data_IF_509370916838
#
_entry.id   IF_509370916838
#
_cell.length_a   1.000
_cell.length_b   1.000
_cell.length_c   1.000
_cell.angle_alpha   90.00
_cell.angle_beta   90.00
_cell.angle_gamma   90.00
#
_symmetry.space_group_name_H-M   'P 1'
#
loop_
_entity.id
_entity.type
_entity.pdbx_description
1 polymer ?
#
# COMPACT_ATOMS: atom_id res chain seq x y z
N UNK A 1 -11.69 4.94 13.00
CA UNK A 1 -10.33 3.53 13.29
C UNK A 1 -10.98 3.21 15.11
N UNK A 2 -11.02 4.42 15.56
CA UNK A 2 -11.42 4.53 17.51
C UNK A 2 -10.14 4.06 18.03
N UNK A 3 -9.05 5.14 17.32
CA UNK A 3 -7.88 4.93 18.63
C UNK A 3 -8.05 5.76 19.39
N UNK A 4 -7.94 4.61 20.54
CA UNK A 4 -7.75 5.63 21.88
C UNK A 4 -6.99 6.67 22.13
N UNK A 5 -5.44 7.02 21.86
CA UNK A 5 -4.86 8.23 21.93
C UNK A 5 -4.29 8.32 20.62
N UNK A 6 -4.36 10.10 20.47
CA UNK A 6 -3.62 10.27 19.07
C UNK A 6 -2.61 11.22 19.84
N UNK A 7 -1.37 10.75 19.54
CA UNK A 7 -0.22 11.95 19.59
C UNK A 7 -0.16 12.77 17.88
N UNK A 8 -0.70 13.97 18.35
CA UNK A 8 -1.24 14.90 17.26
C UNK A 8 0.24 15.60 16.60
N UNK A 9 0.99 15.75 17.53
CA UNK A 9 2.43 16.37 17.11
C UNK A 9 3.31 16.82 18.10
N UNK A 10 4.27 17.52 17.75
CA UNK A 10 5.01 18.45 18.80
C UNK A 10 4.44 20.00 18.59
N UNK A 11 3.74 20.37 19.82
CA UNK A 11 3.30 22.16 19.20
C UNK A 11 4.49 22.88 19.65
N UNK A 12 6.04 22.72 20.27
CA UNK A 12 6.38 23.88 19.92
C UNK A 12 7.85 23.87 19.33
N UNK A 13 7.74 22.56 18.44
CA UNK A 13 8.71 22.82 17.08
C UNK A 13 8.31 23.88 16.19
N UNK A 14 7.24 24.37 15.70
CA UNK A 14 6.84 25.91 14.86
C UNK A 14 5.12 26.23 15.03
N UNK A 15 4.99 27.06 14.80
CA UNK A 15 3.81 27.81 14.83
C UNK A 15 2.84 26.83 13.85
N UNK A 16 2.90 26.50 12.69
CA UNK A 16 2.18 25.29 12.02
C UNK A 16 2.08 24.07 13.03
N UNK A 17 2.81 23.67 13.92
CA UNK A 17 2.96 22.34 14.51
C UNK A 17 1.84 22.82 16.09
N UNK A 18 1.81 23.63 16.12
CA UNK A 18 1.31 24.15 17.07
C UNK A 18 -0.58 24.08 16.44
N UNK A 19 -0.28 25.31 15.25
CA UNK A 19 -2.03 24.79 14.71
C UNK A 19 -1.99 23.57 14.17
N UNK A 20 -1.31 22.66 14.18
CA UNK A 20 -1.98 21.72 13.53
C UNK A 20 -2.64 20.75 14.41
N UNK A 21 -2.08 21.17 16.01
CA UNK A 21 -2.23 19.96 17.33
C UNK A 21 -3.43 20.77 17.66
N UNK A 22 -3.87 22.23 17.76
CA UNK A 22 -5.15 22.62 18.04
C UNK A 22 -5.89 22.61 17.34
N UNK A 23 -5.93 22.32 15.71
CA UNK A 23 -6.96 22.24 14.69
C UNK A 23 -7.59 20.65 15.37
N UNK A 24 -7.12 19.82 15.35
CA UNK A 24 -7.28 18.07 15.78
C UNK A 24 -7.95 18.39 17.32
N UNK A 25 -7.22 18.99 17.67
CA UNK A 25 -8.37 18.81 19.64
C UNK A 25 -9.37 19.50 19.40
N UNK A 26 -9.84 20.43 18.45
CA UNK A 26 -11.00 20.59 18.41
C UNK A 26 -11.89 20.32 17.61
N UNK A 27 -11.53 19.10 16.80
CA UNK A 27 -12.15 18.45 15.84
C UNK A 27 -12.37 16.74 16.13
N UNK A 28 -11.34 16.48 16.85
CA UNK A 28 -11.62 14.79 17.50
C UNK A 28 -12.41 14.73 18.85
N UNK A 29 -13.28 13.89 18.97
CA UNK A 29 -13.94 13.97 20.00
C UNK A 29 -14.10 12.43 20.86
N UNK A 30 -13.83 11.62 20.17
CA UNK A 30 -14.13 10.13 20.35
C UNK A 30 -12.66 9.25 20.61
N UNK A 31 -11.19 9.95 20.94
CA UNK A 31 -10.27 9.71 21.24
C UNK A 31 -9.85 10.64 22.14
N UNK A 32 -8.73 10.57 22.75
CA UNK A 32 -7.81 11.70 23.34
C UNK A 32 -6.93 12.23 22.53
N UNK A 33 -6.30 13.17 22.61
CA UNK A 33 -5.55 14.16 21.85
C UNK A 33 -4.16 14.26 22.98
N UNK A 34 -3.65 14.06 22.49
CA UNK A 34 -2.11 13.74 22.86
C UNK A 34 -1.15 14.91 22.45
N UNK A 35 -0.49 16.06 22.69
CA UNK A 35 0.74 16.39 22.42
C UNK A 35 2.02 16.20 23.17
N UNK A 36 3.17 16.13 22.24
CA UNK A 36 4.47 16.09 22.97
C UNK A 36 4.97 17.42 23.48
N UNK A 37 5.82 17.01 24.53
CA UNK A 37 6.88 18.10 25.49
C UNK A 37 7.91 17.25 25.80
N UNK A 38 9.44 17.92 25.57
CA UNK A 38 10.08 18.20 26.45
C UNK A 38 10.25 18.43 27.98
N UNK A 39 10.80 17.87 28.73
CA UNK A 39 10.56 18.72 30.63
C UNK A 39 11.03 19.76 30.70
N UNK A 40 10.40 20.63 29.99
CA UNK A 40 10.94 22.53 29.66
C UNK A 40 9.53 22.71 30.03
N UNK A 41 9.40 23.69 30.74
CA UNK A 41 8.73 24.82 31.37
C UNK A 41 7.63 25.14 29.78
N UNK A 42 8.42 25.75 28.82
CA UNK A 42 8.11 26.27 27.62
C UNK A 42 7.37 25.44 26.32
N UNK A 43 8.00 24.38 26.48
CA UNK A 43 7.54 23.00 26.14
C UNK A 43 5.86 22.86 26.12
N UNK A 44 5.93 22.52 27.76
CA UNK A 44 4.87 22.20 28.59
C UNK A 44 4.06 22.69 28.51
N UNK A 45 3.92 24.57 28.53
CA UNK A 45 2.87 25.47 28.69
C UNK A 45 2.29 25.49 27.33
N UNK A 46 3.37 25.25 26.55
CA UNK A 46 2.75 25.36 24.74
C UNK A 46 2.13 24.18 24.01
N UNK A 47 2.43 22.68 24.27
CA UNK A 47 1.55 22.00 24.74
C UNK A 47 0.12 21.83 25.50
N UNK A 48 0.12 22.47 26.10
CA UNK A 48 -1.17 22.41 27.52
C UNK A 48 -2.33 23.55 26.56
N UNK A 49 -1.84 24.46 26.04
CA UNK A 49 -2.19 25.74 25.40
C UNK A 49 -2.83 25.02 23.89
N UNK A 50 -2.02 24.23 23.27
CA UNK A 50 -2.44 23.43 21.85
C UNK A 50 -3.88 22.60 22.26
N UNK A 51 -3.58 21.58 23.13
CA UNK A 51 -4.60 20.68 23.54
C UNK A 51 -5.94 21.10 24.50
N UNK A 52 -5.99 22.03 25.05
CA UNK A 52 -6.66 22.71 25.58
C UNK A 52 -8.14 22.90 25.10
N UNK A 53 -8.35 22.92 23.56
CA UNK A 53 -10.08 22.85 23.17
C UNK A 53 -10.05 20.97 22.97
N UNK A 54 -9.27 20.42 23.25
CA UNK A 54 -9.63 19.06 23.16
C UNK A 54 -10.70 18.44 24.46
N UNK A 55 -11.81 18.09 23.91
CA UNK A 55 -12.62 16.82 24.80
C UNK A 55 -11.87 16.07 25.52
N UNK A 56 -10.98 15.21 25.38
CA UNK A 56 -10.18 14.76 26.67
C UNK A 56 -8.50 15.11 25.70
N UNK A 57 -7.51 15.70 26.66
CA UNK A 57 -6.94 16.26 26.18
C UNK A 57 -5.49 15.18 27.30
N UNK A 58 -4.33 15.03 26.59
CA UNK A 58 -3.22 14.37 27.17
C UNK A 58 -1.65 15.20 26.86
N UNK A 59 -0.80 15.24 28.17
CA UNK A 59 0.58 15.96 27.77
C UNK A 59 1.45 14.56 28.05
N UNK A 60 2.12 14.26 26.83
CA UNK A 60 3.69 13.72 26.73
C UNK A 60 4.57 14.12 27.24
N UNK A 61 5.05 14.19 28.02
CA UNK A 61 6.46 15.13 28.55
C UNK A 61 7.77 13.44 28.57
N UNK A 62 9.06 14.22 28.21
CA UNK A 62 9.50 12.88 28.19
C UNK A 62 11.71 13.82 28.74
N UNK A 63 12.53 13.11 29.28
CA UNK A 63 13.62 13.21 29.31
C UNK A 63 14.34 11.89 28.73
N UNK A 64 15.80 12.11 28.44
CA UNK A 64 16.64 11.10 28.55
C UNK A 64 16.96 10.58 29.68
N UNK A 65 17.40 9.46 29.94
CA UNK A 65 17.28 8.24 31.26
C UNK A 65 18.95 7.66 31.00
N UNK A 66 19.37 7.10 29.87
CA UNK A 66 20.35 6.39 29.23
C UNK A 66 21.36 7.20 29.71
N UNK A 67 22.25 6.71 30.38
CA UNK A 67 24.28 7.18 30.49
C UNK A 67 24.43 8.42 29.47
N UNK A 68 24.43 6.94 28.33
CA UNK A 68 24.91 8.32 26.76
C UNK A 68 24.35 9.50 26.92
N UNK A 69 23.01 9.30 26.87
CA UNK A 69 22.46 10.42 26.59
C UNK A 69 22.27 11.56 27.91
N UNK A 70 22.28 11.11 28.92
CA UNK A 70 22.74 12.23 30.10
C UNK A 70 23.59 12.94 29.74
N UNK A 71 25.16 12.17 29.50
CA UNK A 71 26.72 12.26 29.65
C UNK A 71 26.64 13.68 28.07
N UNK A 72 26.32 13.10 26.70
CA UNK A 72 26.62 13.55 25.91
C UNK A 72 25.37 14.80 25.37
N UNK A 73 24.14 14.17 25.61
CA UNK A 73 23.18 15.33 24.64
C UNK A 73 22.44 16.36 26.16
N UNK A 74 22.70 15.67 26.87
CA UNK A 74 21.93 16.49 27.95
C UNK A 74 23.06 17.05 28.88
N UNK A 75 24.26 17.42 29.42
CA UNK A 75 25.19 17.50 29.89
C UNK A 75 24.59 17.27 31.54
N UNK A 76 23.73 16.37 32.45
CA UNK A 76 23.14 16.41 33.50
C UNK A 76 23.76 14.99 34.23
N UNK A 77 23.69 15.31 35.52
CA UNK A 77 24.20 14.46 36.27
C UNK A 77 22.90 13.65 36.75
N UNK A 78 22.67 12.67 36.58
CA UNK A 78 21.61 11.48 37.22
C UNK A 78 20.09 11.86 38.38
N UNK A 79 20.69 12.81 39.32
CA UNK A 79 20.20 13.39 40.22
C UNK A 79 19.13 14.94 39.77
N UNK A 80 19.97 15.19 38.57
CA UNK A 80 19.14 16.22 38.18
C UNK A 80 18.62 16.35 37.11
N UNK A 81 18.39 15.39 36.49
CA UNK A 81 17.55 14.80 35.55
C UNK A 81 16.65 13.99 36.33
N UNK A 82 16.55 13.12 37.39
CA UNK A 82 15.02 12.44 38.20
C UNK A 82 14.08 14.09 38.84
N UNK A 83 15.13 14.87 39.56
CA UNK A 83 14.57 16.02 39.57
C UNK A 83 13.78 16.87 38.36
N UNK A 84 14.22 17.11 36.96
CA UNK A 84 13.79 17.37 36.34
C UNK A 84 12.23 16.37 35.49
N UNK A 85 12.52 15.19 36.09
CA UNK A 85 11.16 14.41 35.49
C UNK A 85 9.65 14.80 36.84
N UNK A 86 10.05 14.61 38.39
CA UNK A 86 9.34 15.21 39.17
C UNK A 86 8.87 16.77 38.80
N UNK A 87 9.28 17.65 38.41
CA UNK A 87 9.13 18.83 38.12
C UNK A 87 8.27 19.35 36.91
N UNK A 88 8.83 17.94 35.82
CA UNK A 88 8.24 18.33 34.51
C UNK A 88 6.39 17.60 34.43
N UNK A 89 6.53 16.41 35.50
CA UNK A 89 5.01 15.82 35.45
C UNK A 89 4.31 16.78 36.26
N UNK A 90 5.11 17.27 37.53
CA UNK A 90 3.92 18.05 38.25
C UNK A 90 3.57 19.14 37.52
N UNK A 91 3.98 19.77 36.69
CA UNK A 91 3.94 21.34 35.85
C UNK A 91 2.62 20.47 34.89
N UNK A 92 3.07 19.48 34.00
CA UNK A 92 1.54 18.62 33.13
C UNK A 92 0.40 18.89 33.79
N UNK A 93 0.85 18.06 35.22
CA UNK A 93 -0.47 17.65 36.18
C UNK A 93 -1.47 19.44 36.60
N UNK A 94 -0.66 20.35 36.12
CA UNK A 94 -1.07 21.15 36.39
C UNK A 94 -2.44 21.56 35.35
N UNK A 95 -2.43 21.04 34.14
CA UNK A 95 -3.27 21.38 33.08
C UNK A 95 -4.10 19.95 32.65
N UNK A 96 -3.88 18.98 32.84
CA UNK A 96 -4.41 17.92 32.52
C UNK A 96 -4.37 17.00 33.79
N UNK A 97 -5.33 15.55 33.92
CA UNK A 97 -5.10 14.25 34.78
C UNK A 97 -4.46 13.92 34.24
N UNK A 98 -4.57 13.61 32.76
CA UNK A 98 -3.57 12.62 32.04
C UNK A 98 -2.53 13.11 31.60
N UNK A 99 -1.21 12.72 32.09
CA UNK A 99 -0.17 12.58 31.97
C UNK A 99 0.40 11.45 31.56
N UNK A 100 1.41 11.27 30.10
CA UNK A 100 2.06 10.72 30.00
C UNK A 100 4.13 11.04 30.22
N UNK A 101 4.59 9.62 30.26
CA UNK A 101 5.69 10.26 30.74
C UNK A 101 6.51 9.31 30.19
N UNK A 102 7.80 9.64 29.53
CA UNK A 102 8.60 8.83 28.50
C UNK A 102 10.39 8.85 29.08
N UNK A 103 10.77 7.59 29.59
CA UNK A 103 12.00 7.45 29.72
C UNK A 103 13.23 7.29 28.09
N UNK A 104 13.58 8.61 27.46
CA UNK A 104 14.03 8.37 26.22
C UNK A 104 14.90 7.52 26.21
N UNK A 105 15.14 6.78 25.65
CA UNK A 105 16.67 5.79 25.71
C UNK A 105 16.47 5.13 26.80
N UNK A 106 15.66 4.16 26.82
CA UNK A 106 14.84 3.51 27.91
C UNK A 106 15.45 2.32 27.80
N UNK A 107 15.91 1.16 26.52
CA UNK A 107 16.01 -0.01 26.60
C UNK A 107 17.83 -0.06 26.71
N UNK A 108 18.37 1.50 26.35
CA UNK A 108 19.54 1.76 27.31
C UNK A 108 19.88 2.23 28.65
N UNK A 109 18.99 2.48 29.17
CA UNK A 109 19.00 3.30 30.73
C UNK A 109 19.02 1.89 31.68
N UNK A 110 20.01 1.94 32.53
CA UNK A 110 20.12 0.96 33.80
C UNK A 110 19.02 1.05 34.84
N UNK A 111 18.71 -0.19 35.04
CA UNK A 111 18.00 -0.85 35.55
C UNK A 111 17.18 0.01 36.67
N UNK A 112 18.18 -0.01 37.73
CA UNK A 112 17.79 0.68 38.90
C UNK A 112 17.23 2.32 38.99
N UNK A 113 18.25 3.05 37.69
CA UNK A 113 17.82 4.18 37.84
C UNK A 113 16.59 4.38 36.74
N UNK A 114 15.95 3.38 35.55
CA UNK A 114 15.05 3.80 35.17
C UNK A 114 13.77 3.25 36.35
N UNK A 115 14.42 1.97 37.40
CA UNK A 115 13.08 2.36 38.54
C UNK A 115 13.02 3.49 39.09
N UNK A 116 14.26 4.29 40.04
CA UNK A 116 13.71 5.29 40.51
C UNK A 116 12.89 6.35 39.35
N UNK A 117 13.50 6.75 38.09
CA UNK A 117 12.48 7.58 37.69
C UNK A 117 11.02 7.26 37.12
N UNK A 118 11.05 5.99 37.20
CA UNK A 118 9.27 5.55 37.12
C UNK A 118 8.58 5.86 37.98
N UNK A 119 9.13 5.33 39.38
CA UNK A 119 8.76 5.85 40.80
C UNK A 119 8.72 7.19 40.86
N UNK A 120 9.60 7.71 40.71
CA UNK A 120 9.25 9.64 40.92
C UNK A 120 8.35 9.77 39.78
N UNK A 121 8.16 9.94 38.52
CA UNK A 121 6.94 10.34 37.72
C UNK A 121 5.96 10.00 37.97
N UNK A 122 5.72 8.60 38.48
CA UNK A 122 4.08 8.45 38.79
C UNK A 122 3.95 8.86 40.29
N UNK A 123 4.98 9.17 41.01
CA UNK A 123 4.65 9.97 42.47
C UNK A 123 4.23 11.22 41.98
N UNK A 124 4.84 11.67 40.97
CA UNK A 124 4.48 13.11 40.43
C UNK A 124 3.64 13.89 39.83
N UNK A 125 2.98 12.19 39.25
CA UNK A 125 1.14 12.40 39.00
C UNK A 125 1.43 11.69 37.34
N UNK A 126 2.21 10.81 36.73
CA UNK A 126 2.17 10.19 35.77
C UNK A 126 0.81 9.26 35.87
N UNK A 127 0.13 9.03 34.93
CA UNK A 127 -0.93 8.32 34.62
C UNK A 127 -0.52 7.36 33.78
N UNK A 128 0.78 7.47 32.52
CA UNK A 128 1.11 6.72 31.93
C UNK A 128 2.33 6.59 31.63
N UNK A 129 3.34 5.79 31.76
CA UNK A 129 4.27 4.94 31.67
C UNK A 129 5.11 4.53 30.79
N UNK A 130 5.53 5.39 29.81
CA UNK A 130 6.12 5.00 28.04
C UNK A 130 7.34 4.30 28.16
N UNK A 131 7.88 3.79 27.72
CA UNK A 131 9.39 2.40 27.70
C UNK A 131 9.45 2.70 26.33
N UNK A 132 10.47 3.22 25.89
CA UNK A 132 11.02 3.75 24.64
C UNK A 132 12.13 2.79 23.91
N UNK A 133 11.91 1.46 23.14
CA UNK A 133 13.42 1.30 22.21
C UNK A 133 13.80 2.71 21.19
N UNK A 134 13.98 3.65 21.81
CA UNK A 134 14.83 4.51 21.10
C UNK A 134 15.23 4.39 19.99
N UNK A 135 16.34 3.44 19.72
CA UNK A 135 17.40 3.47 18.58
C UNK A 135 16.90 1.88 17.99
N UNK A 136 16.20 1.37 18.29
CA UNK A 136 15.56 -0.05 17.76
C UNK A 136 16.63 -0.94 17.72
N UNK A 137 17.08 -1.23 18.84
CA UNK A 137 18.26 -2.06 19.19
C UNK A 137 17.98 -3.58 20.07
N UNK A 138 16.61 -3.37 20.81
CA UNK A 138 16.54 -4.36 21.67
C UNK A 138 15.48 -5.70 21.08
N UNK A 139 15.91 -6.95 22.03
CA UNK A 139 15.50 -7.96 21.17
C UNK A 139 14.12 -8.72 22.09
N UNK A 140 12.81 -9.09 21.12
CA UNK A 140 11.92 -9.02 21.99
C UNK A 140 11.63 -10.02 23.26
N UNK A 141 12.79 -10.86 23.70
CA UNK A 141 12.94 -11.58 24.64
C UNK A 141 13.43 -10.43 25.71
N UNK A 142 14.64 -9.98 25.62
CA UNK A 142 15.35 -8.69 26.49
C UNK A 142 14.00 -7.81 26.46
N UNK A 143 13.51 -7.13 25.86
CA UNK A 143 12.65 -5.93 25.74
C UNK A 143 11.50 -6.84 26.89
N UNK A 144 10.88 -7.70 26.51
CA UNK A 144 9.59 -7.89 27.40
C UNK A 144 10.61 -8.18 29.08
N UNK A 145 11.51 -8.98 29.55
CA UNK A 145 12.47 -8.92 30.52
C UNK A 145 12.51 -7.66 31.17
N UNK A 146 13.14 -6.97 30.40
CA UNK A 146 13.04 -5.80 31.21
C UNK A 146 11.75 -4.53 31.56
N UNK A 147 10.45 -4.91 30.70
CA UNK A 147 9.43 -4.67 30.74
C UNK A 147 8.61 -5.12 31.98
N UNK A 148 9.02 -6.40 32.79
CA UNK A 148 8.74 -7.43 33.66
C UNK A 148 9.23 -7.23 34.57
N UNK A 149 10.51 -6.90 34.22
CA UNK A 149 11.48 -5.93 35.72
C UNK A 149 11.01 -4.85 36.54
N UNK A 150 11.03 -4.03 35.61
CA UNK A 150 10.19 -2.89 36.02
C UNK A 150 9.01 -3.30 36.85
N UNK A 151 7.58 -3.73 36.24
CA UNK A 151 6.42 -4.09 36.87
C UNK A 151 6.45 -4.96 37.79
N UNK A 152 7.71 -5.25 38.33
CA UNK A 152 7.96 -6.41 40.17
C UNK A 152 8.84 -5.69 40.68
N UNK A 153 9.46 -4.34 40.07
CA UNK A 153 10.39 -3.64 40.90
C UNK A 153 10.23 -2.19 41.22
N UNK A 154 9.13 -2.03 40.37
CA UNK A 154 8.84 0.02 40.68
C UNK A 154 7.69 -0.47 41.77
N UNK A 155 7.35 0.15 42.70
CA UNK A 155 6.72 -0.20 44.07
C UNK A 155 4.80 0.44 43.55
N UNK A 156 5.06 1.50 43.27
CA UNK A 156 3.40 2.34 43.09
C UNK A 156 3.06 2.40 41.43
N UNK A 157 3.94 0.46 40.67
CA UNK A 157 3.40 1.02 39.29
C UNK A 157 2.00 0.40 38.75
N UNK A 158 0.92 -0.46 39.81
CA UNK A 158 -0.23 -0.64 39.66
C UNK A 158 -0.89 1.16 39.49
N UNK A 159 -0.71 1.91 39.88
CA UNK A 159 -1.41 3.49 39.23
C UNK A 159 -0.81 4.04 38.46
N UNK A 160 -0.22 3.61 37.46
CA UNK A 160 -0.19 3.78 36.25
C UNK A 160 -0.43 2.43 34.73
N UNK A 161 -0.36 2.88 33.59
CA UNK A 161 -0.87 1.92 32.50
C UNK A 161 0.74 2.34 31.78
N UNK A 162 1.65 1.01 31.87
CA UNK A 162 2.62 0.89 31.10
C UNK A 162 1.89 0.92 29.53
N UNK A 163 3.05 1.71 29.09
CA UNK A 163 3.14 1.87 27.48
C UNK A 163 4.38 1.72 27.07
N UNK A 164 4.50 1.47 26.04
CA UNK A 164 5.90 1.55 25.16
C UNK A 164 5.95 1.50 23.33
N UNK A 165 7.11 1.91 23.23
CA UNK A 165 7.20 3.00 21.66
C UNK A 165 8.54 1.93 21.39
N UNK A 166 8.32 1.47 20.33
CA UNK A 166 9.63 0.62 19.52
C UNK A 166 9.60 1.41 18.21
N UNK A 167 11.08 1.53 17.85
CA UNK A 167 11.58 1.86 16.67
C UNK A 167 12.03 0.80 16.26
N UNK A 168 12.29 0.95 14.08
CA UNK A 168 12.46 -0.64 13.67
C UNK A 168 13.36 -1.03 13.45
N UNK A 169 14.75 -0.11 14.08
CA UNK A 169 16.21 -0.40 12.56
C UNK A 169 16.41 -1.42 12.94
N UNK A 170 15.90 -2.75 13.82
CA UNK A 170 16.61 -3.83 13.40
C UNK A 170 15.16 -5.18 12.80
N UNK A 171 14.33 -3.94 12.32
CA UNK A 171 12.89 -4.76 11.91
C UNK A 171 12.24 -5.80 13.27
N UNK A 172 12.23 -5.16 14.46
CA UNK A 172 12.09 -6.11 15.44
C UNK A 172 10.97 -5.20 15.98
N UNK A 173 10.48 -4.06 16.07
CA UNK A 173 9.60 -2.96 16.38
C UNK A 173 8.27 -3.34 16.91
N UNK A 174 7.39 -4.46 15.99
CA UNK A 174 6.18 -4.92 16.41
C UNK A 174 6.41 -6.24 17.60
N UNK A 175 7.20 -6.85 17.08
CA UNK A 175 7.89 -8.29 18.29
C UNK A 175 7.94 -7.89 19.48
N UNK A 176 8.70 -6.69 19.34
CA UNK A 176 9.18 -6.07 20.65
C UNK A 176 7.63 -5.87 21.11
N UNK A 177 7.23 -4.80 20.88
CA UNK A 177 5.86 -4.31 21.06
C UNK A 177 4.57 -5.11 21.80
N UNK A 178 4.56 -6.42 20.70
CA UNK A 178 4.09 -7.51 21.02
C UNK A 178 4.34 -8.58 22.42
N UNK A 179 5.76 -8.49 21.97
CA UNK A 179 6.28 -9.21 23.57
C UNK A 179 6.02 -8.60 25.21
N UNK A 180 6.55 -7.06 25.00
CA UNK A 180 5.71 -5.94 25.85
C UNK A 180 4.44 -6.29 26.45
N UNK A 181 3.00 -6.13 25.44
CA UNK A 181 2.18 -6.91 25.92
C UNK A 181 2.08 -7.93 26.57
N UNK A 182 2.43 -8.81 26.32
CA UNK A 182 2.54 -10.49 27.08
C UNK A 182 2.84 -10.46 28.63
N UNK A 183 3.67 -9.52 28.76
CA UNK A 183 3.83 -8.98 29.74
C UNK A 183 3.86 -8.26 30.70
N UNK A 184 2.68 -7.40 30.29
CA UNK A 184 2.13 -6.22 31.00
C UNK A 184 1.90 -4.85 30.58
N UNK A 185 2.82 -4.32 29.43
CA UNK A 185 2.18 -3.21 28.78
C UNK A 185 0.61 -3.15 28.26
N UNK A 186 0.08 -2.53 28.37
CA UNK A 186 -1.38 -2.11 27.85
C UNK A 186 -1.28 -0.94 26.91
N UNK A 187 -0.84 0.23 26.71
CA UNK A 187 -0.82 0.80 25.57
C UNK A 187 0.69 0.63 24.77
N UNK A 188 0.45 0.92 23.49
CA UNK A 188 1.52 0.34 22.59
C UNK A 188 1.72 2.00 21.48
N UNK A 189 2.39 2.29 21.57
CA UNK A 189 2.96 3.55 20.72
C UNK A 189 3.31 2.96 19.17
N UNK A 190 2.27 3.12 18.18
CA UNK A 190 2.63 2.96 17.11
C UNK A 190 2.12 3.87 15.50
N UNK A 191 2.29 3.32 14.26
CA UNK A 191 2.25 4.30 13.33
C UNK A 191 1.38 3.48 12.31
N UNK A 192 0.84 3.94 11.57
CA UNK A 192 0.02 3.37 10.10
C UNK A 192 1.43 3.32 9.60
N UNK A 193 1.48 2.03 8.44
CA UNK A 193 2.36 1.71 8.24
C UNK A 193 3.97 1.82 8.42
N UNK A 194 3.95 1.89 9.84
CA UNK A 194 4.99 2.20 10.09
C UNK A 194 5.79 3.31 10.04
N UNK A 195 5.54 3.79 9.70
CA UNK A 195 6.15 5.11 9.49
C UNK A 195 6.61 5.92 10.50
N UNK A 196 7.71 6.38 10.71
CA UNK A 196 8.86 7.33 11.48
C UNK A 196 10.27 7.13 10.90
N UNK A 197 11.29 7.53 11.92
CA UNK A 197 12.20 7.92 11.94
C UNK A 197 12.81 6.93 11.72
N UNK A 198 13.95 6.88 10.30
CA UNK A 198 15.22 6.46 10.57
C UNK A 198 13.97 4.83 9.27
N UNK A 199 14.27 3.38 10.16
CA UNK A 199 13.57 2.62 9.47
C UNK A 199 12.08 2.45 9.66
N UNK A 200 11.68 3.37 11.11
CA UNK A 200 10.12 3.98 10.97
C UNK A 200 10.01 3.39 12.74
N UNK A 201 8.74 2.79 12.89
CA UNK A 201 8.30 2.69 14.00
C UNK A 201 7.69 1.56 14.15
N UNK A 202 6.90 0.48 15.01
CA UNK A 202 6.09 -0.13 15.31
C UNK A 202 4.61 0.04 14.48
N UNK A 203 4.50 -0.61 13.43
CA UNK A 203 3.39 -0.67 12.56
C UNK A 203 1.78 -1.19 13.17
N UNK A 204 1.13 -0.58 13.61
CA UNK A 204 -0.40 -0.34 14.05
C UNK A 204 -1.11 -1.40 13.19
N UNK A 205 -1.39 -1.73 12.26
CA UNK A 205 -1.94 -2.42 11.34
C UNK A 205 -1.39 -3.91 11.81
N UNK A 206 -0.36 -4.37 11.91
CA UNK A 206 0.59 -5.47 12.42
C UNK A 206 0.77 -6.09 13.70
N UNK A 207 0.47 -5.03 15.01
CA UNK A 207 0.26 -4.70 16.33
C UNK A 207 -1.51 -5.27 16.38
N UNK A 208 -2.22 -4.46 15.64
CA UNK A 208 -3.95 -4.88 15.64
C UNK A 208 -4.39 -6.23 15.55
N UNK A 209 -3.83 -6.52 13.85
CA UNK A 209 -4.51 -7.85 13.72
C UNK A 209 -3.61 -8.92 14.43
N UNK A 210 -2.39 -8.99 15.09
CA UNK A 210 -1.62 -9.67 15.38
C UNK A 210 -2.27 -10.17 16.92
N UNK A 211 -2.90 -9.40 17.25
CA UNK A 211 -3.95 -9.20 19.07
C UNK A 211 -5.02 -10.02 18.43
N UNK A 212 -5.85 -9.91 16.95
CA UNK A 212 -7.25 -10.31 16.06
C UNK A 212 -6.57 -11.75 16.12
N UNK A 213 -5.76 -12.57 15.06
CA UNK A 213 -5.58 -13.49 14.61
C UNK A 213 -5.06 -14.46 15.46
N UNK A 214 -4.42 -13.93 16.76
CA UNK A 214 -3.67 -14.72 17.88
C UNK A 214 -4.51 -14.52 18.64
N UNK A 215 -5.77 -14.47 19.55
CA UNK A 215 -6.49 -14.59 20.54
C UNK A 215 -5.93 -15.68 21.36
N UNK A 216 -4.93 -16.70 21.36
CA UNK A 216 -4.61 -17.64 21.92
C UNK A 216 -3.16 -17.63 22.38
N UNK A 217 -2.93 -16.82 21.97
CA UNK A 217 -1.03 -16.31 22.99
C UNK A 217 -1.56 -14.85 23.15
N UNK A 218 -2.24 -13.98 22.63
CA UNK A 218 -2.27 -12.17 23.34
C UNK A 218 -3.94 -11.92 23.58
N UNK A 219 -4.72 -12.83 24.75
CA UNK A 219 -5.49 -12.60 24.80
C UNK A 219 -6.60 -11.16 25.24
N UNK A 220 -5.84 -10.26 24.50
CA UNK A 220 -6.26 -8.92 24.76
C UNK A 220 -7.07 -8.22 23.71
N UNK A 221 -7.89 -7.67 23.97
CA UNK A 221 -8.90 -6.69 22.95
C UNK A 221 -8.37 -5.26 22.71
N UNK A 222 -9.10 -4.71 21.55
CA UNK A 222 -8.35 -3.44 21.42
C UNK A 222 -9.99 -3.11 20.34
N UNK A 223 -10.69 -2.02 20.39
CA UNK A 223 -11.84 -1.20 20.11
C UNK A 223 -11.79 -0.72 18.74
N UNK A 224 -10.13 -1.03 18.03
CA UNK A 224 -10.07 0.01 16.89
C UNK A 224 -11.45 -1.12 15.48
N UNK A 225 -11.48 -0.53 14.69
CA UNK A 225 -12.11 -0.96 13.69
C UNK A 225 -11.12 -1.64 12.42
N UNK A 226 -10.75 -2.30 12.51
CA UNK A 226 -9.37 -2.78 11.57
C UNK A 226 -10.21 -3.13 10.38
N UNK A 227 -11.60 -2.96 9.66
CA UNK A 227 -11.94 -3.15 8.64
C UNK A 227 -11.78 -1.38 7.62
N UNK A 228 -10.90 -0.68 8.76
CA UNK A 228 -10.68 0.81 8.14
C UNK A 228 -9.26 0.87 7.88
N UNK A 229 -8.03 -0.04 8.40
CA UNK A 229 -6.86 -0.31 8.02
C UNK A 229 -6.49 0.28 6.74
N UNK A 230 -7.03 -0.72 5.85
CA UNK A 230 -6.61 -0.49 4.52
C UNK A 230 -6.54 0.80 4.08
N UNK A 231 -7.93 1.32 4.01
CA UNK A 231 -8.84 2.59 3.82
C UNK A 231 -7.45 3.60 4.64
N UNK A 232 -7.31 3.35 6.06
CA UNK A 232 -6.34 4.70 6.63
C UNK A 232 -4.88 4.54 5.73
N UNK A 233 -4.05 2.62 5.61
CA UNK A 233 -3.02 3.13 5.13
C UNK A 233 -2.65 3.88 3.84
N UNK A 234 -4.24 3.47 2.89
CA UNK A 234 -3.72 4.67 1.48
C UNK A 234 -3.65 6.21 1.73
N UNK A 235 -4.90 6.21 2.51
CA UNK A 235 -4.97 7.80 3.01
C UNK A 235 -3.43 8.77 3.66
N UNK A 236 -2.84 7.65 4.19
CA UNK A 236 -1.58 8.53 5.03
C UNK A 236 -0.55 7.81 3.84
N UNK A 237 0.10 6.87 3.23
CA UNK A 237 0.47 7.02 1.85
C UNK A 237 0.14 7.94 0.68
N UNK A 238 -1.00 8.67 0.46
CA UNK A 238 -1.12 9.82 -0.54
C UNK A 238 -0.99 10.96 -0.09
N UNK A 239 -1.01 11.38 1.27
CA UNK A 239 -0.93 12.22 2.44
C UNK A 239 0.90 12.96 1.99
N UNK A 240 1.64 11.47 2.86
CA UNK A 240 2.74 11.83 2.94
C UNK A 240 3.45 11.77 1.90
N UNK A 241 3.24 11.11 1.17
CA UNK A 241 4.12 10.29 -0.60
C UNK A 241 5.17 9.08 -0.08
N UNK A 242 4.67 8.11 1.06
CA UNK A 242 5.52 7.25 1.50
C UNK A 242 4.90 6.28 0.58
N UNK A 243 5.00 5.56 -0.40
CA UNK A 243 4.14 4.19 -0.49
C UNK A 243 4.26 3.23 0.14
N UNK A 244 3.66 2.25 0.46
CA UNK A 244 3.75 0.76 0.48
C UNK A 244 4.54 0.02 0.02
N UNK A 245 5.22 -0.89 0.70
CA UNK A 245 5.99 -2.25 -0.03
C UNK A 245 4.93 -3.34 -0.59
N UNK A 246 4.92 -4.07 -1.73
CA UNK A 246 3.67 -4.23 -2.44
C UNK A 246 3.54 -5.98 -1.18
N UNK A 247 4.57 -6.00 -0.63
CA UNK A 247 4.95 -7.54 0.56
C UNK A 247 5.15 -6.69 1.70
N UNK A 248 4.32 -5.46 1.97
CA UNK A 248 4.22 -5.31 3.42
C UNK A 248 3.42 -5.66 4.45
N UNK A 249 2.87 -6.67 5.10
CA UNK A 249 2.56 -7.01 5.72
C UNK A 249 1.09 -6.53 5.94
N UNK A 250 0.02 -6.98 5.88
CA UNK A 250 -1.49 -6.41 6.01
C UNK A 250 -2.22 -5.68 5.28
N UNK A 251 -1.15 -4.37 4.55
CA UNK A 251 -1.60 -3.57 3.64
C UNK A 251 -1.13 -3.88 2.63
N UNK A 252 0.39 -4.50 2.34
CA UNK A 252 0.74 -4.76 1.30
C UNK A 252 0.26 -4.84 -0.14
N UNK A 253 0.19 -4.88 -1.50
CA UNK A 253 -0.76 -4.85 -2.54
C UNK A 253 -1.31 -6.59 -2.54
N UNK A 254 0.21 -7.30 -1.84
CA UNK A 254 0.44 -8.84 -1.89
C UNK A 254 -0.24 -9.51 -0.91
N UNK A 255 -0.52 -8.62 0.36
CA UNK A 255 -1.33 -9.22 1.28
C UNK A 255 -1.96 -10.59 1.57
N UNK A 256 -3.05 -10.25 0.11
CA UNK A 256 -3.86 -11.03 0.16
C UNK A 256 -3.76 -11.67 -1.81
N UNK A 257 -2.49 -12.00 -2.16
CA UNK A 257 -2.19 -12.18 -3.22
C UNK A 257 -1.84 -13.61 -3.51
N UNK A 258 -2.37 -14.71 -4.07
CA UNK A 258 -2.18 -16.02 -4.21
C UNK A 258 -1.74 -16.22 -6.07
N UNK A 259 -0.38 -16.54 -6.21
CA UNK A 259 0.17 -16.69 -7.38
C UNK A 259 0.32 -18.05 -7.95
N UNK A 260 1.03 -18.42 -6.29
CA UNK A 260 1.28 -20.32 -6.72
C UNK A 260 0.17 -21.31 -7.03
N UNK A 261 0.38 -21.53 -7.73
CA UNK A 261 -0.82 -23.11 -8.14
C UNK A 261 -1.61 -23.68 -7.21
N UNK A 262 -0.50 -24.13 -6.35
CA UNK A 262 -0.88 -25.16 -5.37
C UNK A 262 -1.40 -24.08 -4.27
N UNK A 263 -1.24 -23.20 -3.95
CA UNK A 263 -1.57 -22.16 -3.52
C UNK A 263 -3.14 -21.71 -3.47
N UNK A 264 -3.14 -21.59 -5.21
CA UNK A 264 -4.46 -21.05 -5.39
C UNK A 264 -5.17 -22.43 -5.82
N UNK A 265 -4.80 -23.45 -5.69
CA UNK A 265 -5.75 -24.39 -5.30
C UNK A 265 -6.61 -24.82 -4.02
N UNK A 266 -5.71 -24.94 -3.16
CA UNK A 266 -5.58 -24.75 -1.61
C UNK A 266 -6.68 -24.02 -1.04
N UNK A 267 -6.63 -22.48 -1.59
CA UNK A 267 -7.81 -20.87 -1.39
C UNK A 267 -9.22 -21.31 -2.00
N UNK A 268 -9.02 -22.20 -3.13
CA UNK A 268 -10.44 -22.79 -3.95
C UNK A 268 -11.16 -23.31 -3.39
N UNK A 269 -10.02 -24.18 -2.41
CA UNK A 269 -10.84 -25.50 -1.78
C UNK A 269 -11.23 -24.92 -0.20
N UNK A 270 -10.48 -24.15 0.46
CA UNK A 270 -10.81 -23.54 1.66
C UNK A 270 -9.79 -22.37 1.71
N UNK A 271 -9.81 -21.24 1.81
CA UNK A 271 -9.37 -19.87 1.89
C UNK A 271 -8.15 -20.27 3.37
N UNK A 272 -8.84 -21.01 4.27
CA UNK A 272 -7.66 -20.31 5.77
C UNK A 272 -6.86 -21.89 5.40
N UNK A 273 -6.71 -22.50 4.19
CA UNK A 273 -5.08 -23.45 3.84
C UNK A 273 -3.85 -22.53 4.04
N UNK A 274 -4.57 -21.06 3.70
CA UNK A 274 -3.58 -20.31 3.52
C UNK A 274 -3.52 -19.09 4.13
N UNK A 275 -4.89 -18.21 4.25
CA UNK A 275 -5.19 -17.14 5.05
C UNK A 275 -5.16 -17.41 6.36
N UNK A 276 -4.53 -16.47 7.23
CA UNK A 276 -4.70 -16.71 8.62
C UNK A 276 -6.30 -15.76 9.15
N UNK A 277 -6.36 -14.45 7.81
CA UNK A 277 -6.99 -13.47 8.44
C UNK A 277 -8.38 -13.56 6.86
N UNK A 278 -8.90 -13.07 6.85
CA UNK A 278 -9.84 -12.65 5.73
C UNK A 278 -9.52 -10.85 5.04
N UNK A 279 -9.65 -10.77 3.71
CA UNK A 279 -9.50 -9.55 3.94
C UNK A 279 -10.48 -8.44 3.74
N UNK A 280 -11.79 -8.99 4.19
CA UNK A 280 -12.70 -8.19 4.96
C UNK A 280 -12.06 -7.66 6.48
N UNK A 281 -11.65 -8.36 7.11
CA UNK A 281 -11.21 -7.61 8.22
C UNK A 281 -10.87 -6.79 8.65
N UNK A 282 -9.76 -6.32 7.02
CA UNK A 282 -8.76 -5.27 6.84
C UNK A 282 -9.61 -4.39 6.12
N UNK A 283 -10.65 -4.48 5.79
CA UNK A 283 -11.17 -3.53 4.55
C UNK A 283 -10.98 -3.23 3.18
N UNK A 284 -10.94 -4.75 3.10
CA UNK A 284 -10.54 -5.74 1.36
C UNK A 284 -12.01 -5.96 0.68
N UNK A 285 -12.71 -6.25 -0.34
CA UNK A 285 -13.61 -6.97 -0.77
C UNK A 285 -13.23 -8.14 -0.91
N UNK A 286 -12.32 -8.45 -1.26
CA UNK A 286 -11.83 -10.34 -1.62
C UNK A 286 -10.40 -10.48 -1.63
N UNK A 287 -9.66 -11.95 -2.00
CA UNK A 287 -8.47 -11.87 -2.00
C UNK A 287 -8.18 -11.79 -3.86
N UNK A 288 -7.04 -11.64 -3.99
CA UNK A 288 -6.71 -11.38 -5.36
C UNK A 288 -6.23 -12.74 -6.26
N UNK A 289 -6.32 -13.57 -6.38
CA UNK A 289 -5.56 -14.74 -7.62
C UNK A 289 -5.11 -13.78 -8.94
N UNK A 290 -4.00 -13.68 -8.12
CA UNK A 290 -2.61 -13.39 -9.24
C UNK A 290 -2.66 -14.46 -10.50
N UNK A 291 -2.84 -14.07 -11.82
CA UNK A 291 -2.14 -14.78 -12.65
C UNK A 291 -0.78 -14.89 -13.08
N UNK A 292 -0.22 -15.79 -12.83
CA UNK A 292 1.74 -15.67 -13.26
C UNK A 292 1.94 -16.82 -13.99
N UNK A 293 3.19 -17.10 -13.75
CA UNK A 293 3.80 -18.39 -14.28
C UNK A 293 3.89 -19.85 -13.73
N UNK A 294 3.48 -19.22 -12.52
CA UNK A 294 3.17 -20.14 -11.28
C UNK A 294 1.60 -20.47 -11.07
N UNK A 295 0.65 -20.37 -12.22
CA UNK A 295 -0.45 -20.05 -11.48
C UNK A 295 -0.90 -21.49 -12.56
N UNK A 296 -1.59 -22.44 -11.70
CA UNK A 296 -2.46 -23.63 -12.56
C UNK A 296 -3.74 -23.54 -13.44
N UNK A 297 -3.95 -24.51 -14.08
CA UNK A 297 -4.74 -24.77 -14.97
C UNK A 297 -6.52 -24.40 -14.63
N UNK A 298 -6.34 -25.21 -13.43
CA UNK A 298 -7.93 -24.79 -12.54
C UNK A 298 -8.09 -23.21 -12.25
N UNK A 299 -7.21 -22.53 -11.82
CA UNK A 299 -6.79 -21.37 -11.43
C UNK A 299 -7.30 -20.55 -12.99
N UNK A 300 -6.89 -20.62 -14.19
CA UNK A 300 -6.94 -19.78 -15.24
C UNK A 300 -8.40 -20.39 -15.75
N UNK A 301 -8.80 -21.60 -15.37
CA UNK A 301 -10.15 -21.69 -15.92
C UNK A 301 -11.02 -21.25 -15.01
N UNK A 302 -11.33 -21.04 -13.58
CA UNK A 302 -11.87 -19.94 -12.70
C UNK A 302 -12.03 -18.63 -12.87
N UNK A 303 -10.53 -18.25 -13.71
CA UNK A 303 -10.57 -16.85 -13.48
C UNK A 303 -11.41 -16.64 -15.32
N UNK A 304 -10.92 -17.29 -16.24
CA UNK A 304 -11.94 -17.28 -17.40
C UNK A 304 -13.37 -17.10 -17.67
N UNK A 305 -13.20 -18.20 -16.53
CA UNK A 305 -15.49 -18.15 -15.70
C UNK A 305 -15.65 -16.54 -15.28
N UNK A 306 -14.75 -15.96 -14.37
CA UNK A 306 -15.16 -14.72 -14.01
C UNK A 306 -15.00 -13.60 -14.98
N UNK A 307 -14.30 -14.11 -15.92
CA UNK A 307 -14.01 -12.85 -16.79
C UNK A 307 -15.07 -12.97 -18.49
N UNK A 308 -16.12 -13.95 -17.46
CA UNK A 308 -17.36 -14.43 -18.68
C UNK A 308 -16.98 -15.17 -19.61
N UNK A 309 -15.98 -15.75 -19.82
CA UNK A 309 -15.63 -17.09 -20.86
C UNK A 309 -16.13 -18.48 -20.43
N UNK A 310 -17.08 -19.47 -20.95
CA UNK A 310 -17.30 -20.48 -20.69
C UNK A 310 -16.63 -21.01 -21.76
N UNK A 311 -15.61 -21.54 -21.52
CA UNK A 311 -14.51 -22.71 -22.62
C UNK A 311 -14.84 -23.99 -22.70
N UNK A 312 -14.91 -25.06 -23.58
CA UNK A 312 -14.60 -26.37 -23.76
C UNK A 312 -13.15 -26.40 -22.97
N UNK A 313 -12.51 -27.58 -22.65
CA UNK A 313 -11.32 -28.49 -22.33
C UNK A 313 -10.47 -27.87 -23.16
N UNK A 314 -10.52 -28.89 -24.57
CA UNK A 314 -9.42 -28.15 -25.22
C UNK A 314 -9.22 -26.63 -25.63
N UNK A 315 -9.88 -26.04 -25.66
CA UNK A 315 -9.95 -24.18 -25.90
C UNK A 315 -9.31 -23.66 -24.75
N UNK A 316 -10.01 -24.03 -23.41
CA UNK A 316 -9.04 -23.72 -21.93
C UNK A 316 -7.41 -24.52 -21.70
N UNK A 317 -7.03 -25.32 -22.78
CA UNK A 317 -6.36 -26.12 -22.55
C UNK A 317 -5.23 -25.32 -23.88
N UNK A 318 -5.55 -24.74 -24.71
CA UNK A 318 -4.77 -24.23 -25.70
C UNK A 318 -3.93 -22.77 -25.49
N UNK A 319 -5.56 -22.06 -24.38
CA UNK A 319 -5.31 -20.37 -23.71
C UNK A 319 -4.44 -21.04 -22.86
N UNK A 320 -4.81 -21.60 -22.33
CA UNK A 320 -3.65 -21.89 -20.95
C UNK A 320 -2.07 -22.10 -21.22
N UNK A 321 -2.07 -22.92 -22.36
CA UNK A 321 -0.49 -22.52 -22.89
C UNK A 321 0.36 -21.39 -23.46
N UNK A 322 -0.89 -21.07 -23.92
CA UNK A 322 -0.33 -19.45 -24.44
C UNK A 322 -0.40 -18.41 -23.45
N UNK A 323 -0.94 -18.80 -22.21
CA UNK A 323 -1.08 -17.88 -20.88
C UNK A 323 0.35 -17.67 -20.34
N UNK A 324 0.46 -19.34 -20.26
CA UNK A 324 1.94 -19.83 -19.66
C UNK A 324 3.31 -19.28 -20.63
N UNK A 325 3.05 -19.41 -22.10
CA UNK A 325 4.17 -18.60 -22.65
C UNK A 325 4.89 -17.19 -22.29
N UNK A 326 3.11 -16.47 -22.28
CA UNK A 326 3.00 -14.76 -22.22
C UNK A 326 3.89 -14.51 -20.40
N UNK A 327 3.45 -15.84 -20.01
CA UNK A 327 3.58 -15.29 -18.25
C UNK A 327 5.07 -15.74 -18.20
N UNK A 328 5.94 -16.40 -18.68
CA UNK A 328 7.17 -16.47 -18.84
C UNK A 328 8.01 -15.20 -19.68
N UNK A 329 7.40 -14.54 -20.32
CA UNK A 329 8.30 -12.89 -20.64
C UNK A 329 7.48 -11.84 -19.49
N UNK A 330 6.18 -12.02 -19.69
CA UNK A 330 5.56 -10.88 -18.75
C UNK A 330 5.59 -11.13 -17.04
N UNK A 331 5.83 -10.30 -16.11
CA UNK A 331 6.00 -10.25 -15.23
C UNK A 331 4.38 -10.79 -14.04
N UNK A 332 3.80 -9.54 -14.88
CA UNK A 332 2.30 -9.21 -13.99
C UNK A 332 1.35 -9.45 -15.44
N UNK A 333 0.89 -10.35 -15.53
CA UNK A 333 -0.20 -10.73 -16.22
C UNK A 333 -1.83 -10.25 -16.00
N UNK A 334 -2.09 -9.56 -16.14
CA UNK A 334 -3.57 -8.52 -16.25
C UNK A 334 -4.78 -9.06 -16.71
N UNK A 335 -5.48 -9.54 -16.57
CA UNK A 335 -6.98 -9.60 -16.96
C UNK A 335 -7.18 -9.28 -18.56
N UNK A 336 -6.53 -8.07 -19.13
CA UNK A 336 -6.70 -7.91 -20.01
C UNK A 336 -5.58 -8.45 -21.52
N UNK A 337 -5.01 -9.07 -20.70
CA UNK A 337 -3.93 -10.43 -21.75
C UNK A 337 -4.76 -11.28 -21.30
N UNK A 338 -5.26 -11.75 -20.47
CA UNK A 338 -5.96 -13.46 -20.43
C UNK A 338 -7.29 -13.11 -21.20
N UNK A 339 -7.81 -12.06 -21.69
CA UNK A 339 -8.90 -11.40 -22.46
C UNK A 339 -8.42 -11.47 -23.79
N UNK A 340 -7.19 -10.77 -24.06
CA UNK A 340 -6.47 -11.31 -25.69
C UNK A 340 -6.22 -12.27 -26.13
N UNK A 341 -6.06 -13.43 -25.04
CA UNK A 341 -4.79 -14.60 -25.31
C UNK A 341 -6.61 -15.77 -26.04
N UNK A 342 -7.22 -15.32 -25.05
CA UNK A 342 -8.34 -15.47 -25.70
C UNK A 342 -9.33 -15.26 -27.11
N UNK A 343 -9.20 -13.98 -26.86
CA UNK A 343 -10.13 -12.94 -28.10
C UNK A 343 -9.07 -13.63 -29.01
N UNK A 344 -7.49 -13.35 -28.92
CA UNK A 344 -7.02 -14.05 -30.37
C UNK A 344 -7.40 -15.85 -30.74
N UNK A 345 -7.74 -16.08 -29.92
CA UNK A 345 -8.12 -17.46 -30.33
C UNK A 345 -9.05 -17.81 -30.83
N UNK A 346 -10.11 -16.99 -30.81
CA UNK A 346 -11.23 -16.91 -31.32
C UNK A 346 -11.74 -15.67 -32.61
N UNK A 347 -10.07 -14.86 -32.80
CA UNK A 347 -9.84 -13.84 -34.15
C UNK A 347 -9.27 -15.16 -35.10
N UNK A 348 -8.57 -15.34 -34.92
CA UNK A 348 -7.49 -16.33 -35.88
C UNK A 348 -8.30 -17.04 -36.81
N UNK A 349 -9.42 -17.44 -36.16
CA UNK A 349 -10.83 -17.92 -37.39
C UNK A 349 -11.29 -17.68 -37.95
N UNK A 350 -11.24 -16.05 -38.12
CA UNK A 350 -11.90 -14.83 -38.76
C UNK A 350 -11.08 -13.10 -38.62
N UNK A 351 -10.00 -13.43 -39.33
CA UNK A 351 -9.49 -12.06 -39.46
C UNK A 351 -9.71 -11.47 -41.12
N UNK A 352 -10.95 -10.36 -40.54
CA UNK A 352 -11.55 -9.88 -41.22
C UNK A 352 -10.95 -8.86 -42.12
N UNK A 353 -9.91 -7.92 -41.26
CA UNK A 353 -8.95 -6.87 -42.17
C UNK A 353 -7.31 -7.66 -41.81
N UNK A 354 -6.68 -7.38 -42.92
CA UNK A 354 -5.35 -8.17 -42.86
C UNK A 354 -4.39 -6.96 -43.91
N UNK A 355 -3.26 -6.57 -42.98
CA UNK A 355 -2.46 -5.75 -43.89
C UNK A 355 -1.68 -6.33 -44.81
N UNK A 356 -1.26 -6.08 -46.00
CA UNK A 356 -0.62 -6.94 -47.17
C UNK A 356 0.92 -5.78 -47.20
N UNK A 357 0.21 -4.77 -47.46
CA UNK A 357 1.70 -4.09 -47.71
C UNK A 357 1.58 -2.48 -47.11
N UNK A 358 2.60 -2.26 -46.35
CA UNK A 358 2.46 -0.17 -45.92
C UNK A 358 3.88 0.09 -46.18
N UNK A 359 4.09 1.36 -46.63
CA UNK A 359 5.08 2.20 -47.19
C UNK A 359 4.61 3.73 -46.80
N UNK A 360 5.54 4.06 -46.15
CA UNK A 360 5.55 5.58 -44.93
C UNK A 360 6.51 6.07 -45.29
N UNK A 361 6.37 7.46 -45.85
CA UNK A 361 7.04 8.40 -46.34
C UNK A 361 7.23 9.53 -45.57
N UNK A 362 8.20 10.05 -44.86
CA UNK A 362 8.27 11.06 -43.78
C UNK A 362 9.48 11.27 -43.35
N UNK A 363 9.92 12.63 -43.27
CA UNK A 363 11.14 13.06 -43.23
C UNK A 363 10.99 14.61 -42.31
N UNK A 364 12.48 15.36 -42.30
CA UNK A 364 12.41 17.21 -42.31
C UNK A 364 11.77 17.96 -42.75
N UNK A 365 11.44 17.56 -44.39
CA UNK A 365 11.73 18.35 -45.23
C UNK A 365 9.86 18.77 -45.18
N UNK A 366 9.16 20.39 -45.96
CA UNK A 366 8.13 20.52 -45.71
C UNK A 366 6.80 19.69 -46.20
N UNK A 367 6.98 18.42 -46.80
CA UNK A 367 5.67 17.84 -47.26
C UNK A 367 5.17 16.98 -45.99
N UNK A 368 3.85 16.44 -45.79
CA UNK A 368 3.20 15.76 -44.75
C UNK A 368 3.08 14.63 -45.00
N UNK A 369 3.94 13.88 -43.72
CA UNK A 369 4.05 12.39 -44.06
C UNK A 369 2.98 11.72 -44.60
N UNK A 370 3.63 10.99 -45.90
CA UNK A 370 2.34 10.15 -45.93
C UNK A 370 1.86 8.56 -46.33
N UNK A 371 1.47 7.69 -46.04
CA UNK A 371 1.12 6.32 -45.90
C UNK A 371 0.50 5.84 -47.14
N UNK A 372 1.05 5.13 -47.66
CA UNK A 372 0.10 4.27 -48.84
C UNK A 372 0.33 2.69 -48.16
N UNK A 373 -0.68 2.18 -47.81
CA UNK A 373 -0.78 0.81 -48.03
C UNK A 373 -2.02 0.08 -48.34
N UNK A 374 -1.70 -0.72 -48.74
CA UNK A 374 -2.60 -2.02 -49.04
C UNK A 374 -3.54 -3.36 -47.84
N UNK A 375 -4.70 -2.92 -48.13
CA UNK A 375 -5.68 -3.93 -46.66
C UNK A 375 -6.16 -5.24 -47.73
N UNK A 376 -6.36 -6.03 -47.26
CA UNK A 376 -7.44 -6.72 -47.40
C UNK A 376 -8.16 -6.69 -45.87
N UNK A 377 -9.85 -6.36 -47.06
CA UNK A 377 -10.80 -6.42 -45.80
C UNK A 377 -12.03 -7.05 -46.54
N UNK A 378 -12.36 -8.31 -45.68
CA UNK A 378 -13.01 -9.38 -46.24
C UNK A 378 -13.10 -10.08 -47.68
N UNK A 379 -11.87 -10.11 -47.94
CA UNK A 379 -11.07 -10.93 -49.09
C UNK A 379 -11.01 -9.96 -49.80
N UNK A 380 -11.19 -9.03 -50.04
CA UNK A 380 -11.41 -7.77 -51.03
C UNK A 380 -10.10 -6.82 -50.84
N UNK A 381 -8.99 -7.10 -52.07
CA UNK A 381 -7.53 -5.96 -51.59
C UNK A 381 -8.36 -4.51 -51.69
N UNK A 382 -7.86 -3.78 -51.32
CA UNK A 382 -8.12 -2.07 -50.87
C UNK A 382 -7.05 -1.13 -50.74
N UNK A 383 -6.66 -0.53 -51.63
CA UNK A 383 -5.43 0.42 -51.56
C UNK A 383 -6.06 1.84 -50.58
N UNK A 384 -4.90 2.55 -50.45
CA UNK A 384 -5.64 3.90 -49.99
C UNK A 384 -4.24 4.33 -50.19
N UNK A 385 -3.95 5.67 -49.99
CA UNK A 385 -2.79 6.88 -50.18
C UNK A 385 -3.37 8.18 -49.11
N UNK A 386 -2.33 7.92 -47.88
CA UNK A 386 -2.92 9.16 -46.97
C UNK A 386 -1.97 9.97 -46.31
N UNK A 387 -2.70 11.78 -46.45
CA UNK A 387 -1.38 12.37 -45.28
C UNK A 387 -2.13 12.52 -44.16
N UNK A 388 -0.63 12.81 -43.13
CA UNK A 388 -1.46 13.07 -41.94
C UNK A 388 -0.09 14.29 -41.05
N UNK A 389 -0.65 14.82 -40.05
CA UNK A 389 0.42 15.59 -39.13
C UNK A 389 1.64 14.83 -39.04
N UNK A 390 1.45 13.22 -38.70
CA UNK A 390 2.47 12.28 -38.11
C UNK A 390 2.33 11.11 -39.35
N UNK A 391 3.46 9.83 -39.35
CA UNK A 391 3.19 9.24 -39.94
C UNK A 391 2.50 7.85 -39.41
N UNK A 392 1.76 8.36 -38.38
CA UNK A 392 1.07 7.34 -37.16
C UNK A 392 -0.27 7.75 -37.75
N UNK A 393 -0.63 8.92 -37.75
CA UNK A 393 -1.92 10.01 -38.19
C UNK A 393 -2.36 9.49 -39.63
N UNK A 394 -1.34 9.69 -40.54
CA UNK A 394 -1.21 9.06 -42.04
C UNK A 394 -1.48 7.99 -42.34
N UNK A 395 -1.37 6.55 -41.18
CA UNK A 395 -1.34 5.47 -41.20
C UNK A 395 -2.81 5.19 -40.78
N UNK A 396 -3.42 5.18 -40.02
CA UNK A 396 -4.68 5.64 -38.98
C UNK A 396 -6.08 6.39 -40.14
N UNK A 397 -5.14 6.86 -40.63
CA UNK A 397 -6.29 7.66 -41.71
C UNK A 397 -6.54 7.29 -42.68
N UNK A 398 -5.24 6.31 -43.25
CA UNK A 398 -5.66 5.36 -44.30
C UNK A 398 -6.36 3.87 -43.68
N UNK A 399 -5.79 3.37 -42.85
CA UNK A 399 -6.89 2.13 -42.23
C UNK A 399 -8.38 2.58 -42.43
N UNK A 400 -8.47 3.92 -41.55
CA UNK A 400 -10.26 4.07 -41.63
C UNK A 400 -10.70 4.38 -42.66
N UNK A 401 -10.26 5.28 -43.56
CA UNK A 401 -10.43 5.38 -45.09
C UNK A 401 -10.90 3.94 -45.48
N UNK A 402 -10.00 2.77 -45.20
CA UNK A 402 -10.37 1.49 -46.41
C UNK A 402 -11.59 0.79 -45.43
N UNK A 403 -11.38 0.90 -44.31
CA UNK A 403 -12.33 -0.12 -43.28
C UNK A 403 -13.58 0.50 -43.26
N UNK A 404 -13.99 1.84 -43.61
CA UNK A 404 -15.07 2.86 -43.25
C UNK A 404 -15.01 2.95 -41.76
N UNK A 405 -14.50 2.64 -40.84
CA UNK A 405 -14.57 2.78 -39.52
C UNK A 405 -13.94 3.62 -38.52
N UNK A 406 -14.96 4.20 -38.05
CA UNK A 406 -14.43 5.84 -36.94
C UNK A 406 -14.18 6.06 -35.70
N UNK A 407 -13.64 4.30 -35.34
CA UNK A 407 -13.80 4.60 -33.66
C UNK A 407 -12.78 5.66 -32.72
N UNK A 408 -13.06 5.93 -31.51
CA UNK A 408 -12.26 7.17 -31.04
C UNK A 408 -10.99 6.32 -30.54
N UNK A 409 -9.32 6.62 -30.67
CA UNK A 409 -8.36 6.60 -30.56
C UNK A 409 -8.19 7.05 -28.57
N UNK A 410 -8.49 6.29 -27.72
CA UNK A 410 -8.71 6.63 -26.51
C UNK A 410 -6.57 6.36 -25.78
N UNK A 411 -5.91 5.39 -26.53
CA UNK A 411 -4.81 5.45 -25.94
C UNK A 411 -4.16 5.26 -27.64
N UNK A 412 -2.83 5.58 -27.56
CA UNK A 412 -1.36 4.98 -28.19
C UNK A 412 -0.70 5.13 -27.68
N UNK A 413 0.38 3.93 -27.48
CA UNK A 413 1.58 3.52 -26.85
C UNK A 413 2.70 2.58 -27.14
N UNK A 414 3.91 3.27 -27.30
CA UNK A 414 4.82 2.24 -27.94
C UNK A 414 6.15 1.82 -26.68
N UNK A 415 6.02 0.97 -27.00
CA UNK A 415 7.35 0.31 -25.75
C UNK A 415 8.39 -0.64 -26.57
N UNK A 416 9.62 -0.01 -26.42
CA UNK A 416 10.61 -0.84 -26.51
C UNK A 416 10.56 -2.73 -25.95
N UNK A 417 10.64 -3.69 -26.38
CA UNK A 417 10.58 -5.04 -25.82
C UNK A 417 12.08 -5.44 -25.76
N UNK A 418 12.93 -5.25 -26.79
CA UNK A 418 14.44 -5.44 -26.64
C UNK A 418 15.37 -4.16 -26.75
N UNK A 419 16.89 -4.17 -26.33
CA UNK A 419 18.08 -3.63 -26.33
C UNK A 419 18.62 -3.83 -27.78
N UNK A 420 19.07 -2.63 -28.14
CA UNK A 420 19.55 -2.54 -29.46
C UNK A 420 19.45 -2.01 -30.45
N UNK A 421 19.81 -1.42 -31.65
CA UNK A 421 19.41 -0.78 -33.16
C UNK A 421 18.12 -1.87 -33.69
N UNK A 422 18.14 -2.72 -33.56
CA UNK A 422 16.92 -3.54 -33.77
C UNK A 422 16.30 -4.14 -33.07
N UNK A 423 16.20 -3.27 -31.93
CA UNK A 423 15.05 -3.06 -30.84
C UNK A 423 13.18 -3.37 -31.14
N UNK A 424 12.58 -4.74 -31.16
CA UNK A 424 11.59 -4.61 -31.49
C UNK A 424 10.34 -4.13 -30.38
N UNK A 425 9.46 -3.05 -31.91
CA UNK A 425 8.67 -2.32 -30.70
C UNK A 425 7.23 -3.06 -30.66
N UNK A 426 6.57 -2.69 -29.34
CA UNK A 426 5.29 -2.99 -28.93
C UNK A 426 4.46 -1.92 -29.18
N UNK A 427 3.43 -2.22 -29.43
CA UNK A 427 2.35 -0.84 -29.99
C UNK A 427 1.33 -1.37 -29.28
N UNK A 428 0.83 -0.87 -28.29
CA UNK A 428 -1.00 -1.00 -27.94
C UNK A 428 -1.83 0.48 -28.37
N UNK A 429 -2.98 -0.08 -28.77
CA UNK A 429 -3.65 0.65 -29.28
C UNK A 429 -5.13 0.45 -28.28
N UNK A 430 -5.80 1.45 -27.57
CA UNK A 430 -6.93 1.64 -27.37
C UNK A 430 -8.39 2.40 -28.08
N UNK A 431 -9.18 1.50 -29.13
CA UNK A 431 -10.33 2.05 -29.59
C UNK A 431 -11.58 1.87 -28.56
N UNK A 432 -12.63 3.40 -28.82
CA UNK A 432 -13.82 2.99 -28.48
C UNK A 432 -14.99 3.47 -29.74
N UNK A 433 -15.83 2.61 -29.71
CA UNK A 433 -16.91 2.91 -30.14
C UNK A 433 -18.36 2.53 -29.91
N UNK A 434 -19.12 3.21 -29.51
CA UNK A 434 -20.81 3.09 -29.08
C UNK A 434 -20.81 2.55 -27.76
N UNK A 435 -19.22 3.31 -26.86
CA UNK A 435 -19.61 2.48 -25.75
C UNK A 435 -18.76 1.19 -25.33
N UNK A 436 -17.96 0.75 -26.32
CA UNK A 436 -17.59 -0.66 -26.54
C UNK A 436 -16.08 -0.33 -26.25
N UNK A 437 -15.33 -0.57 -25.72
CA UNK A 437 -14.00 -0.47 -25.79
C UNK A 437 -13.13 -1.69 -25.89
N UNK A 438 -12.22 -1.44 -27.06
CA UNK A 438 -10.62 -2.94 -27.09
C UNK A 438 -9.48 -2.24 -27.19
N UNK A 439 -8.94 -3.27 -26.84
CA UNK A 439 -7.22 -2.92 -26.60
C UNK A 439 -6.48 -3.94 -28.11
N UNK A 440 -5.91 -3.20 -29.13
CA UNK A 440 -4.65 -4.08 -30.19
C UNK A 440 -3.65 -3.72 -29.57
N UNK A 441 -2.60 -5.09 -30.03
CA UNK A 441 -1.75 -4.78 -29.82
C UNK A 441 -1.09 -5.48 -31.39
N UNK A 442 0.61 -4.68 -31.42
CA UNK A 442 0.90 -5.23 -32.59
C UNK A 442 2.18 -4.92 -32.17
N UNK A 443 3.64 -5.72 -32.80
CA UNK A 443 4.65 -6.09 -32.76
C UNK A 443 5.53 -5.68 -33.90
N UNK A 444 6.48 -5.28 -33.87
CA UNK A 444 7.33 -5.55 -35.17
C UNK A 444 8.70 -4.38 -35.07
N UNK A 445 9.56 -4.68 -35.44
CA UNK A 445 11.39 -4.39 -35.54
C UNK A 445 11.12 -2.92 -36.02
N UNK A 446 10.13 -2.43 -37.12
CA UNK A 446 9.64 -1.22 -37.95
C UNK A 446 8.42 -0.67 -36.50
N UNK A 447 8.01 0.45 -36.37
CA UNK A 447 7.40 0.60 -35.01
C UNK A 447 5.99 1.45 -35.86
N UNK A 448 6.01 1.83 -37.23
CA UNK A 448 5.34 1.96 -37.90
C UNK A 448 4.27 1.09 -38.70
N UNK A 449 5.10 -0.35 -38.67
CA UNK A 449 4.31 -1.54 -38.98
C UNK A 449 3.61 -2.02 -37.59
N UNK A 450 4.45 -1.85 -36.73
CA UNK A 450 3.49 -2.09 -35.85
C UNK A 450 2.39 -1.48 -34.88
N UNK A 451 2.48 -0.09 -35.24
CA UNK A 451 1.44 0.75 -34.77
C UNK A 451 0.11 0.22 -36.01
N UNK A 452 0.54 0.01 -37.22
CA UNK A 452 -0.47 -0.48 -38.41
C UNK A 452 -1.28 -1.80 -37.91
N UNK A 453 -0.28 -2.90 -37.55
CA UNK A 453 -1.00 -4.01 -36.82
C UNK A 453 -2.05 -4.15 -35.78
N UNK A 454 -1.40 -3.27 -34.51
CA UNK A 454 -2.28 -2.92 -33.50
C UNK A 454 -3.85 -2.16 -33.80
N UNK A 455 -3.26 -0.99 -34.57
CA UNK A 455 -5.04 -0.57 -34.71
C UNK A 455 -5.43 -1.78 -35.58
N UNK A 456 -5.46 -2.78 -36.27
CA UNK A 456 -5.89 -3.60 -37.19
C UNK A 456 -6.73 -4.19 -36.48
N UNK A 457 -6.00 -5.09 -35.38
CA UNK A 457 -6.10 -5.84 -34.16
C UNK A 457 -7.25 -5.39 -33.13
N UNK A 458 -6.59 -4.21 -33.16
CA UNK A 458 -7.92 -3.65 -32.35
C UNK A 458 -9.56 -3.30 -33.34
N UNK A 459 -8.99 -2.83 -34.82
CA UNK A 459 -10.74 -2.87 -35.45
C UNK A 459 -11.16 -4.66 -35.39
N UNK A 460 -10.50 -5.39 -35.89
CA UNK A 460 -10.63 -6.93 -36.03
C UNK A 460 -11.59 -7.13 -34.36
N UNK A 461 -11.33 -6.77 -33.39
CA UNK A 461 -11.72 -7.02 -32.18
C UNK A 461 -12.94 -6.08 -31.80
N UNK A 462 -13.14 -4.80 -32.42
CA UNK A 462 -14.23 -3.81 -32.48
C UNK A 462 -15.51 -4.69 -33.74
N UNK A 463 -15.04 -5.36 -34.47
CA UNK A 463 -16.04 -6.42 -35.66
C UNK A 463 -16.23 -7.26 -34.67
N UNK A 464 -15.92 -8.08 -33.86
CA UNK A 464 -16.62 -9.24 -33.23
C UNK A 464 -16.77 -8.59 -32.04
N UNK A 465 -17.01 -7.75 -31.46
CA UNK A 465 -17.49 -7.24 -30.52
C UNK A 465 -19.30 -6.36 -30.89
N UNK A 466 -19.12 -5.72 -32.24
CA UNK A 466 -20.46 -5.58 -32.60
C UNK A 466 -21.45 -7.04 -32.72
N UNK A 467 -20.89 -8.40 -32.89
CA UNK A 467 -21.85 -9.54 -33.45
C UNK A 467 -22.28 -9.72 -32.00
N UNK A 468 -21.95 -9.77 -30.79
CA UNK A 468 -22.19 -9.86 -29.42
C UNK A 468 -23.19 -9.08 -28.78
N UNK A 469 -24.79 -9.49 -28.90
CA UNK A 469 -25.77 -8.81 -28.30
C UNK A 469 -25.26 -8.70 -27.09
N UNK A 470 -25.92 -8.03 -26.10
CA UNK A 470 -25.29 -7.98 -24.92
C UNK A 470 -26.30 -9.61 -24.39
N UNK A 471 -26.26 -10.33 -23.33
CA UNK A 471 -26.82 -11.14 -22.36
C UNK A 471 -28.37 -10.44 -22.22
N UNK A 472 -29.18 -10.79 -22.46
CA UNK A 472 -30.61 -10.10 -21.80
C UNK A 472 -30.93 -10.58 -20.59
N UNK A 473 -31.02 -9.53 -19.94
CA UNK A 473 -31.41 -9.12 -18.11
C UNK A 473 -32.22 -10.60 -17.84
N UNK A 474 -31.52 -11.55 -17.03
CA UNK A 474 -32.13 -12.30 -16.89
C UNK A 474 -33.74 -11.49 -15.84
N UNK A 475 -34.70 -12.04 -16.19
CA UNK A 475 -36.10 -11.10 -15.43
C UNK A 475 -35.66 -11.80 -14.41
N UNK A 476 -36.32 -10.98 -13.02
CA UNK A 476 -36.49 -11.57 -11.56
C UNK A 476 -36.85 -12.75 -11.23
#
# INVERSE_FOLDING_TARGET
MRVDVIEAGFPIASDGDFEAVNEIAKIVKGSTVCGLARSSKGDIDRCAEAIKPAASGRIHTFISTSPLHMKHKLQMEPEDVRQAVVDSVTLARNYTDDVEWSCEDGSRTEHDFMCQTIESAIDAGATTINIPDTVGYAMPMEYAAMIEMVMNRVPNIDKAIISVHCHNDLGMAVANSLAAVQVGARQVECTINGLGERAGNAAMEEIIMGLRTRPDHLPYNTNIKSELITKASKLVSTVTGFTVQPNKAIVGANAFAHEAGIHQDGVLKNAQTYEIMTPESVGLTESKLVMGKHSGRHAFREKLIELGYDLGDNAVQDAFKRFKDLADVKKDVYDEDIIAIVDDAVIRTNDIINLEKLEVLCGTEQQPPKASMTLNVDGEKKLAEMTGDGPVDAIFKGIKQLTGMEPHLQLYQVHAVTQGTDAQAEVTVRLEEDGKTVNGQGADTDTMVASARAYINALNKLLVKREKSAPSALSA
#
